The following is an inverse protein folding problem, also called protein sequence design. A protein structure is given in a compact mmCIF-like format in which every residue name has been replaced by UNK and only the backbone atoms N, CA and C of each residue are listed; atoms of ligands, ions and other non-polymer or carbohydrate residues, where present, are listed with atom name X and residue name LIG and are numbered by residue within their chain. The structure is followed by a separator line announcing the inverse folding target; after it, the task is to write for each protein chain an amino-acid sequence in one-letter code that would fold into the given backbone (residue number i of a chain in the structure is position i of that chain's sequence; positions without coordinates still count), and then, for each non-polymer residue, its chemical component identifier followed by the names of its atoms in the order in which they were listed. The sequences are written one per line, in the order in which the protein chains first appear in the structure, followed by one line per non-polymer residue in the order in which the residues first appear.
data_IF_593939610595
#
_entry.id   IF_593939610595
#
_cell.length_a   1.000
_cell.length_b   1.000
_cell.length_c   1.000
_cell.angle_alpha   90.00
_cell.angle_beta   90.00
_cell.angle_gamma   90.00
#
_symmetry.space_group_name_H-M   'P 1'
#
loop_
_entity.id
_entity.type
_entity.pdbx_description
1 polymer ?
#
# COMPACT_ATOMS: atom_id res chain seq x y z
N UNK A 1 -38.86 22.78 -30.99
CA UNK A 1 -37.57 23.89 -30.48
C UNK A 1 -37.76 23.96 -28.68
N UNK A 2 -37.34 22.43 -28.46
CA UNK A 2 -37.11 22.18 -27.06
C UNK A 2 -35.64 22.01 -26.48
N UNK A 3 -34.79 21.52 -27.03
CA UNK A 3 -33.58 21.00 -26.54
C UNK A 3 -32.54 21.56 -26.45
N UNK A 4 -32.71 23.04 -26.98
CA UNK A 4 -31.60 23.61 -26.75
C UNK A 4 -31.42 24.39 -25.37
N UNK A 5 -32.48 24.94 -24.89
CA UNK A 5 -32.90 25.74 -23.92
C UNK A 5 -32.33 24.76 -22.37
N UNK A 6 -32.47 23.39 -22.04
CA UNK A 6 -31.79 22.58 -21.12
C UNK A 6 -30.29 22.12 -21.26
N UNK A 7 -29.75 22.06 -22.56
CA UNK A 7 -28.00 21.68 -22.63
C UNK A 7 -27.58 23.39 -22.13
N UNK A 8 -28.10 24.22 -22.56
CA UNK A 8 -27.24 25.77 -22.22
C UNK A 8 -27.49 26.32 -20.91
N UNK A 9 -28.73 25.41 -19.99
CA UNK A 9 -28.81 25.53 -18.37
C UNK A 9 -27.90 25.08 -17.66
N UNK A 10 -28.40 23.06 -17.76
CA UNK A 10 -26.73 21.94 -17.68
C UNK A 10 -25.48 22.39 -17.93
N UNK A 11 -25.11 22.94 -18.82
CA UNK A 11 -23.81 23.59 -19.14
C UNK A 11 -23.38 24.72 -18.14
N UNK A 12 -24.34 25.79 -17.64
CA UNK A 12 -23.64 26.85 -17.41
C UNK A 12 -23.68 26.40 -15.78
N UNK A 13 -24.68 25.33 -15.30
CA UNK A 13 -24.75 24.79 -13.78
C UNK A 13 -23.54 24.15 -13.82
N UNK A 14 -22.94 23.36 -14.67
CA UNK A 14 -21.54 22.36 -14.54
C UNK A 14 -20.76 23.88 -14.63
N UNK A 15 -20.64 24.94 -15.28
CA UNK A 15 -19.83 25.60 -15.24
C UNK A 15 -19.80 26.40 -13.87
N UNK A 16 -20.98 26.52 -13.49
CA UNK A 16 -20.76 27.40 -12.18
C UNK A 16 -20.13 25.84 -10.75
N UNK A 17 -20.55 24.90 -10.79
CA UNK A 17 -20.06 24.08 -10.14
C UNK A 17 -18.86 23.56 -10.22
N UNK A 18 -18.08 23.92 -11.24
CA UNK A 18 -16.56 23.80 -11.74
C UNK A 18 -15.91 24.47 -11.41
N UNK A 19 -16.45 25.35 -11.20
CA UNK A 19 -15.49 26.67 -11.01
C UNK A 19 -15.59 27.06 -9.15
N UNK A 20 -16.69 26.39 -8.64
CA UNK A 20 -16.70 26.00 -6.94
C UNK A 20 -15.40 24.88 -6.61
N UNK A 21 -15.75 24.01 -7.26
CA UNK A 21 -14.79 22.79 -7.11
C UNK A 21 -13.30 22.95 -7.74
N UNK A 22 -13.41 23.82 -8.17
CA UNK A 22 -11.82 24.09 -8.70
C UNK A 22 -11.38 25.50 -7.33
N UNK A 23 -12.01 26.42 -6.86
CA UNK A 23 -11.92 27.39 -5.53
C UNK A 23 -11.56 26.32 -4.41
N UNK A 24 -12.19 24.73 -3.89
CA UNK A 24 -12.23 23.71 -3.68
C UNK A 24 -10.97 22.79 -3.61
N UNK A 25 -9.59 23.43 -4.51
CA UNK A 25 -8.96 22.32 -5.44
C UNK A 25 -9.36 20.73 -5.20
N UNK A 26 -10.56 20.80 -5.97
CA UNK A 26 -10.54 19.37 -6.46
C UNK A 26 -10.44 19.58 -8.05
N UNK A 27 -9.72 18.47 -9.02
CA UNK A 27 -10.13 18.33 -9.88
C UNK A 27 -11.51 17.65 -10.39
N UNK A 28 -12.55 18.19 -11.85
CA UNK A 28 -13.25 17.28 -11.96
C UNK A 28 -13.13 16.82 -13.78
N UNK A 29 -11.86 16.74 -14.16
CA UNK A 29 -11.23 16.11 -15.10
C UNK A 29 -11.46 14.38 -14.76
N UNK A 30 -11.70 13.19 -15.78
CA UNK A 30 -11.47 12.03 -15.25
C UNK A 30 -10.13 11.79 -15.42
N UNK A 31 -9.48 11.08 -13.57
CA UNK A 31 -7.87 11.04 -13.93
C UNK A 31 -8.01 9.02 -14.14
N UNK A 32 -7.13 8.65 -14.51
CA UNK A 32 -6.72 6.90 -14.36
C UNK A 32 -4.89 7.53 -13.28
N UNK A 33 -5.53 6.88 -12.11
CA UNK A 33 -4.66 6.66 -10.95
C UNK A 33 -3.66 5.17 -11.03
N UNK A 34 -2.73 4.73 -11.35
CA UNK A 34 -1.76 3.56 -11.19
C UNK A 34 -1.19 3.69 -9.85
N UNK A 35 -1.12 2.16 -9.43
CA UNK A 35 -1.11 2.60 -7.71
C UNK A 35 0.40 1.38 -8.34
N UNK A 36 1.43 1.12 -7.84
CA UNK A 36 2.58 -0.27 -7.56
C UNK A 36 1.85 -0.92 -7.80
N UNK A 37 2.22 -2.06 -9.08
CA UNK A 37 1.67 -3.37 -8.94
C UNK A 37 2.86 -4.30 -8.59
N UNK A 38 3.37 -5.89 -8.88
CA UNK A 38 3.92 -6.40 -8.68
C UNK A 38 3.65 -7.75 -10.13
N UNK A 39 4.76 -8.74 -9.71
CA UNK A 39 4.49 -9.93 -10.30
C UNK A 39 5.15 -10.61 -10.50
N UNK A 40 5.66 -12.14 -11.20
CA UNK A 40 6.42 -12.72 -11.28
C UNK A 40 7.01 -12.63 -12.85
N UNK A 41 7.58 -13.91 -13.20
CA UNK A 41 7.76 -14.18 -14.61
C UNK A 41 6.89 -14.63 -15.28
N UNK A 42 5.99 -15.17 -14.67
CA UNK A 42 4.79 -15.82 -15.60
C UNK A 42 3.54 -15.17 -15.48
N UNK A 43 3.25 -14.04 -14.31
CA UNK A 43 2.23 -13.33 -14.25
C UNK A 43 2.29 -11.94 -12.94
N UNK A 44 1.62 -11.03 -13.88
CA UNK A 44 1.98 -9.63 -13.34
C UNK A 44 1.02 -9.61 -13.49
N UNK A 45 0.84 -8.13 -11.90
CA UNK A 45 -0.55 -7.87 -11.99
C UNK A 45 -0.29 -6.20 -11.60
N UNK A 46 -1.08 -4.78 -11.98
CA UNK A 46 -1.77 -3.76 -11.47
C UNK A 46 -2.85 -3.11 -10.41
N UNK A 47 -2.65 -2.35 -9.85
CA UNK A 47 -4.39 -1.90 -9.44
C UNK A 47 -3.85 -0.57 -10.29
N UNK A 48 -5.52 0.07 -9.99
CA UNK A 48 -5.70 1.83 -9.84
C UNK A 48 -6.80 1.75 -9.75
N UNK A 49 -7.58 3.19 -10.19
CA UNK A 49 -8.73 3.85 -9.96
C UNK A 49 -9.01 5.06 -10.88
N UNK A 50 -9.89 4.77 -11.70
CA UNK A 50 -10.43 6.06 -12.54
C UNK A 50 -11.53 6.79 -12.07
N UNK A 51 -11.54 7.81 -11.59
CA UNK A 51 -12.02 8.92 -10.83
C UNK A 51 -12.45 9.76 -11.66
N UNK A 52 -13.61 10.34 -11.84
CA UNK A 52 -14.07 11.47 -12.27
C UNK A 52 -14.31 12.53 -11.72
N UNK A 53 -13.71 12.70 -10.09
CA UNK A 53 -13.02 13.83 -9.42
C UNK A 53 -12.12 13.28 -8.66
N UNK A 54 -11.27 14.19 -8.52
CA UNK A 54 -10.12 13.70 -7.80
C UNK A 54 -9.55 15.16 -7.19
N UNK A 55 -8.27 15.21 -6.00
CA UNK A 55 -8.18 16.42 -5.78
C UNK A 55 -6.79 16.83 -6.91
N UNK A 56 -6.08 18.17 -7.01
CA UNK A 56 -5.14 18.08 -7.89
C UNK A 56 -4.35 17.87 -7.18
N UNK A 57 -3.68 17.73 -8.28
CA UNK A 57 -1.95 17.52 -7.49
C UNK A 57 -1.43 18.95 -7.04
N UNK A 58 -0.96 18.68 -5.61
CA UNK A 58 -0.91 19.86 -5.32
C UNK A 58 1.09 19.84 -5.62
N UNK A 59 1.79 20.78 -6.70
CA UNK A 59 3.31 21.42 -6.46
C UNK A 59 3.31 21.14 -4.98
N UNK A 60 4.52 20.87 -4.36
CA UNK A 60 5.14 21.08 -3.22
C UNK A 60 4.60 22.60 -2.63
N UNK A 61 4.16 22.55 -1.85
CA UNK A 61 3.75 23.82 -1.35
C UNK A 61 3.81 23.87 0.35
N UNK A 62 4.43 24.94 1.05
CA UNK A 62 4.25 25.04 2.40
C UNK A 62 3.89 24.71 3.67
N UNK A 63 3.88 23.98 4.73
CA UNK A 63 3.23 23.50 5.59
C UNK A 63 2.15 24.46 6.75
N UNK A 64 0.78 24.44 6.25
CA UNK A 64 -0.18 25.29 6.95
C UNK A 64 -1.24 24.06 7.84
N UNK A 65 -1.03 24.46 9.20
CA UNK A 65 -2.13 23.17 9.81
C UNK A 65 -3.57 23.37 9.44
N UNK A 66 -4.46 23.71 9.15
CA UNK A 66 -5.48 24.22 8.42
C UNK A 66 -5.49 23.86 6.81
N UNK A 67 -4.45 24.22 5.90
CA UNK A 67 -4.23 23.48 4.70
C UNK A 67 -4.46 22.23 4.55
N UNK A 68 -3.50 21.52 5.51
CA UNK A 68 -3.29 20.07 5.59
C UNK A 68 -4.25 19.33 6.12
N UNK A 69 -5.67 19.97 6.87
CA UNK A 69 -6.62 18.66 7.51
C UNK A 69 -7.85 19.32 6.02
N UNK A 70 -7.59 20.43 5.21
CA UNK A 70 -8.02 20.74 3.79
C UNK A 70 -7.59 19.48 2.71
N UNK A 71 -6.69 19.77 2.81
CA UNK A 71 -5.67 18.65 1.75
C UNK A 71 -6.69 17.54 1.91
N UNK A 72 -6.28 16.56 3.00
CA UNK A 72 -6.52 15.49 3.90
C UNK A 72 -8.37 15.28 3.63
N UNK A 73 -9.20 16.22 3.81
CA UNK A 73 -10.46 16.19 3.80
C UNK A 73 -10.87 16.11 1.78
N UNK A 74 -9.93 16.33 1.25
CA UNK A 74 -10.74 16.20 -0.18
C UNK A 74 -9.76 14.71 -0.40
N UNK A 75 -8.67 14.27 0.13
CA UNK A 75 -8.87 12.81 -0.45
C UNK A 75 -9.66 11.96 -0.07
N UNK A 76 -10.99 12.26 0.55
CA UNK A 76 -12.34 11.56 0.73
C UNK A 76 -13.55 12.04 -0.03
N UNK A 77 -13.52 13.13 -0.59
CA UNK A 77 -13.76 14.17 -1.86
C UNK A 77 -13.98 13.54 -3.31
N UNK A 78 -13.11 12.44 -3.47
CA UNK A 78 -13.27 11.64 -4.41
C UNK A 78 -14.41 10.61 -4.87
N UNK A 79 -14.61 11.05 -6.31
CA UNK A 79 -15.89 10.40 -7.17
C UNK A 79 -15.24 9.02 -7.78
N UNK A 80 -15.81 8.24 -7.70
CA UNK A 80 -15.19 6.71 -8.52
C UNK A 80 -15.82 7.01 -9.94
N UNK A 81 -15.61 6.49 -10.84
CA UNK A 81 -15.93 6.35 -12.03
C UNK A 81 -16.31 4.87 -12.48
N UNK A 82 -17.38 4.60 -12.26
CA UNK A 82 -17.85 2.95 -12.12
C UNK A 82 -17.79 2.58 -13.78
N UNK A 83 -17.57 1.05 -13.73
CA UNK A 83 -17.55 0.31 -15.45
C UNK A 83 -17.14 1.14 -16.28
N UNK A 84 -15.71 1.98 -16.02
CA UNK A 84 -15.12 2.27 -16.88
C UNK A 84 -14.38 1.81 -17.61
N UNK A 85 -13.72 1.40 -18.92
CA UNK A 85 -12.88 0.75 -19.83
C UNK A 85 -11.51 1.26 -19.86
N UNK A 86 -10.92 0.08 -19.22
CA UNK A 86 -9.55 0.32 -19.27
C UNK A 86 -8.45 -0.33 -19.99
N UNK A 87 -7.45 -0.04 -20.25
CA UNK A 87 -6.20 -0.69 -21.34
C UNK A 87 -5.51 -0.60 -20.92
N UNK A 88 -4.36 -1.32 -20.93
CA UNK A 88 -3.06 -1.59 -20.39
C UNK A 88 -2.46 -2.46 -21.99
N UNK A 89 -0.95 -1.27 -21.80
CA UNK A 89 -0.29 -1.79 -22.90
C UNK A 89 1.16 -2.47 -22.25
N UNK A 90 1.62 -3.71 -22.60
CA UNK A 90 2.68 -4.58 -22.32
C UNK A 90 3.32 -4.87 -23.68
N UNK A 91 4.50 -5.18 -23.77
CA UNK A 91 5.00 -5.53 -24.57
C UNK A 91 4.62 -5.99 -26.24
N UNK A 92 3.80 -4.60 -26.44
CA UNK A 92 2.70 -4.41 -28.11
C UNK A 92 1.66 -5.63 -27.34
N UNK A 93 0.94 -6.28 -26.49
CA UNK A 93 -0.12 -6.90 -25.99
C UNK A 93 -1.01 -5.43 -25.24
N UNK A 94 -2.16 -4.99 -26.00
CA UNK A 94 -2.91 -4.56 -25.21
C UNK A 94 -3.99 -5.19 -24.41
N UNK A 95 -4.58 -5.23 -23.26
CA UNK A 95 -4.68 -5.91 -22.08
C UNK A 95 -6.01 -4.48 -21.98
N UNK A 96 -7.17 -5.08 -21.61
CA UNK A 96 -8.54 -4.62 -21.27
C UNK A 96 -8.90 -5.41 -19.99
N UNK A 97 -9.92 -4.78 -19.14
CA UNK A 97 -10.31 -4.66 -18.06
C UNK A 97 -11.38 -3.44 -17.83
N UNK A 98 -12.43 -3.49 -16.78
CA UNK A 98 -13.29 -2.69 -16.57
C UNK A 98 -13.30 -2.31 -15.04
N UNK A 99 -13.47 -1.12 -14.72
CA UNK A 99 -13.72 -0.97 -13.31
C UNK A 99 -14.93 -1.22 -12.59
N UNK A 100 -14.51 -1.76 -11.32
CA UNK A 100 -15.71 -2.14 -10.19
C UNK A 100 -16.30 -0.41 -9.44
N UNK A 101 -17.71 -0.84 -9.21
CA UNK A 101 -18.57 0.09 -8.75
C UNK A 101 -18.15 1.22 -8.05
N UNK A 102 -16.69 0.87 -7.22
CA UNK A 102 -16.03 2.05 -6.59
C UNK A 102 -14.92 2.51 -7.72
N UNK A 103 -14.94 2.48 -8.93
CA UNK A 103 -14.00 2.75 -9.52
C UNK A 103 -12.37 2.43 -9.83
N UNK A 104 -12.46 0.54 -8.89
CA UNK A 104 -10.89 0.08 -8.90
C UNK A 104 -11.21 -0.35 -10.12
N UNK A 105 -10.21 -0.57 -10.81
CA UNK A 105 -9.49 -1.70 -11.87
C UNK A 105 -8.34 -2.67 -11.31
N UNK A 106 -8.43 -3.97 -11.96
CA UNK A 106 -7.05 -4.53 -11.12
C UNK A 106 -7.15 -5.32 -12.81
N UNK A 107 -5.47 -5.20 -13.28
CA UNK A 107 -4.83 -6.23 -14.66
C UNK A 107 -4.54 -7.36 -14.05
N UNK A 108 -4.51 -8.58 -14.28
CA UNK A 108 -3.70 -9.67 -14.37
C UNK A 108 -3.67 -9.91 -16.03
N UNK A 109 -2.47 -9.89 -15.99
CA UNK A 109 -1.33 -10.90 -17.12
C UNK A 109 -0.09 -11.32 -17.24
N UNK A 110 -0.11 -12.13 -18.79
CA UNK A 110 1.25 -13.13 -18.99
C UNK A 110 1.97 -12.46 -19.32
N UNK A 111 3.62 -11.83 -19.18
CA UNK A 111 4.43 -11.04 -20.28
C UNK A 111 4.58 -12.22 -21.80
N UNK A 112 4.58 -11.33 -22.40
CA UNK A 112 5.16 -12.65 -23.62
C UNK A 112 6.55 -13.75 -23.73
N UNK A 113 7.37 -12.53 -23.30
CA UNK A 113 8.57 -12.80 -23.12
C UNK A 113 8.83 -12.61 -21.86
N UNK A 114 9.97 -13.10 -21.27
CA UNK A 114 10.53 -13.07 -20.19
C UNK A 114 11.19 -11.49 -19.59
N UNK A 115 10.27 -11.04 -18.34
CA UNK A 115 10.87 -9.52 -18.61
C UNK A 115 11.95 -9.29 -17.20
N UNK A 116 12.71 -8.93 -17.13
CA UNK A 116 14.17 -8.62 -16.36
C UNK A 116 13.53 -8.39 -15.03
N UNK A 117 14.02 -9.18 -14.00
CA UNK A 117 14.02 -8.06 -12.17
C UNK A 117 14.41 -6.60 -12.51
N UNK A 118 13.14 -6.04 -11.83
CA UNK A 118 13.49 -4.52 -11.44
C UNK A 118 12.02 -4.15 -11.74
N UNK A 119 11.81 -2.72 -11.78
CA UNK A 119 10.61 -2.06 -12.02
C UNK A 119 10.52 -1.00 -12.78
N UNK A 120 9.24 -1.52 -13.53
CA UNK A 120 9.01 -1.63 -15.12
C UNK A 120 7.75 -0.75 -15.43
N UNK A 121 7.43 0.33 -15.92
CA UNK A 121 6.60 1.03 -16.13
C UNK A 121 5.65 0.96 -16.53
N UNK A 122 4.29 1.26 -16.19
CA UNK A 122 3.10 0.78 -16.92
C UNK A 122 2.57 1.69 -17.07
N UNK A 123 1.33 1.82 -17.96
CA UNK A 123 0.73 3.09 -18.56
C UNK A 123 -0.78 2.34 -18.94
N UNK A 124 -1.68 2.73 -18.25
CA UNK A 124 -3.50 2.79 -18.10
C UNK A 124 -4.03 3.49 -18.96
N UNK A 125 -4.77 3.17 -19.48
CA UNK A 125 -5.47 4.26 -20.94
C UNK A 125 -7.22 4.18 -19.89
N UNK A 126 -7.84 5.09 -19.57
CA UNK A 126 -9.25 4.87 -19.95
C UNK A 126 -9.86 5.33 -21.23
N UNK A 127 -10.49 4.36 -21.89
CA UNK A 127 -11.40 5.00 -23.00
C UNK A 127 -12.64 4.93 -23.14
N UNK A 128 -13.68 5.47 -23.91
CA UNK A 128 -15.05 5.83 -23.71
C UNK A 128 -15.06 6.43 -25.46
N UNK A 129 -16.29 5.06 -26.15
CA UNK A 129 -16.80 5.46 -27.23
C UNK A 129 -15.16 4.83 -28.39
N UNK A 130 -14.42 4.80 -27.71
CA UNK A 130 -12.70 4.20 -29.00
C UNK A 130 -11.77 5.69 -29.18
N UNK A 131 -12.56 6.45 -27.91
CA UNK A 131 -10.86 7.65 -27.80
C UNK A 131 -10.23 7.65 -26.33
N UNK A 132 -9.22 7.79 -26.35
CA UNK A 132 -8.46 8.19 -24.95
C UNK A 132 -8.85 9.25 -24.27
N UNK A 133 -9.47 9.04 -23.16
CA UNK A 133 -10.50 9.76 -22.39
C UNK A 133 -8.80 10.41 -21.26
N UNK A 134 -8.68 9.75 -20.48
CA UNK A 134 -7.48 9.83 -19.13
C UNK A 134 -6.45 8.84 -19.46
N UNK A 135 -5.34 9.18 -18.57
CA UNK A 135 -3.98 8.28 -19.46
C UNK A 135 -3.38 8.53 -17.62
N UNK A 136 -2.99 7.39 -16.98
CA UNK A 136 -2.10 7.35 -15.89
C UNK A 136 -1.05 6.07 -16.08
N UNK A 137 0.13 6.57 -15.63
CA UNK A 137 1.64 5.86 -15.14
C UNK A 137 1.26 5.05 -13.83
N UNK A 138 1.99 4.03 -13.25
CA UNK A 138 2.52 3.48 -12.71
C UNK A 138 3.40 2.43 -12.83
N UNK A 139 4.17 1.75 -11.61
CA UNK A 139 4.87 0.90 -12.07
C UNK A 139 4.66 -0.55 -11.34
N UNK A 140 5.69 -1.66 -12.30
CA UNK A 140 5.04 -3.20 -11.35
C UNK A 140 6.18 -3.97 -11.29
N UNK A 141 6.63 -4.06 -10.29
CA UNK A 141 8.11 -5.07 -9.32
C UNK A 141 7.84 -6.42 -9.87
N UNK A 142 9.00 -6.96 -10.75
CA UNK A 142 9.60 -8.16 -10.98
C UNK A 142 10.63 -8.48 -10.14
N UNK A 143 10.74 -9.36 -8.63
CA UNK A 143 12.21 -9.35 -8.11
C UNK A 143 12.79 -10.83 -8.67
N UNK A 144 14.33 -10.40 -8.53
CA UNK A 144 15.05 -11.67 -8.68
C UNK A 144 14.79 -13.05 -7.91
N UNK A 145 15.19 -13.76 -8.44
CA UNK A 145 14.93 -15.37 -8.04
C UNK A 145 15.28 -15.30 -6.85
N UNK A 146 16.89 -14.78 -5.97
CA UNK A 146 17.39 -15.16 -5.26
C UNK A 146 17.32 -13.80 -4.08
N UNK A 147 16.22 -13.32 -4.51
CA UNK A 147 15.46 -12.32 -3.31
C UNK A 147 14.85 -13.27 -1.84
N UNK A 148 14.81 -12.67 -0.77
CA UNK A 148 13.07 -13.28 -0.09
C UNK A 148 12.59 -11.82 -0.33
N UNK A 149 11.41 -11.81 0.15
CA UNK A 149 10.42 -10.73 0.47
C UNK A 149 10.34 -10.26 1.40
N UNK A 150 9.82 -8.94 2.14
CA UNK A 150 9.77 -8.56 3.45
C UNK A 150 7.71 -8.24 3.15
N UNK A 151 7.30 -8.74 4.28
CA UNK A 151 5.87 -8.30 4.29
C UNK A 151 5.74 -7.46 5.90
N UNK A 152 5.48 -6.02 5.51
CA UNK A 152 5.41 -5.46 6.56
C UNK A 152 3.70 -4.26 7.07
N UNK A 153 3.51 -4.28 8.11
CA UNK A 153 2.41 -3.25 8.64
C UNK A 153 2.83 -1.96 8.58
N UNK A 154 2.18 -1.20 7.89
CA UNK A 154 1.96 0.15 7.86
C UNK A 154 1.68 1.05 8.27
N UNK A 155 0.29 0.02 9.34
CA UNK A 155 -0.45 1.14 10.04
C UNK A 155 -0.42 1.07 11.10
N UNK A 156 0.49 0.67 12.21
CA UNK A 156 0.66 0.95 13.65
C UNK A 156 2.63 1.89 13.33
N UNK A 157 2.97 1.32 12.84
CA UNK A 157 4.68 1.51 12.69
C UNK A 157 4.89 2.77 12.24
N UNK A 158 4.26 3.13 11.90
CA UNK A 158 4.20 5.05 11.24
C UNK A 158 3.17 5.79 11.52
N UNK A 159 2.01 5.63 12.08
CA UNK A 159 0.84 6.44 12.78
C UNK A 159 0.73 6.02 14.14
N UNK A 160 0.96 7.23 14.77
CA UNK A 160 0.44 7.68 16.24
C UNK A 160 -0.84 6.74 16.40
N UNK A 161 -1.01 5.91 17.25
CA UNK A 161 -2.21 5.79 18.54
C UNK A 161 -3.46 4.90 17.62
N UNK A 162 -3.74 3.70 18.01
CA UNK A 162 -4.99 3.66 19.06
C UNK A 162 -6.24 4.38 19.20
N UNK A 163 -7.06 4.49 17.93
CA UNK A 163 -8.29 5.35 17.89
C UNK A 163 -8.93 4.58 16.63
N UNK A 164 -10.65 3.79 17.16
CA UNK A 164 -10.97 3.26 15.96
C UNK A 164 -11.64 3.82 15.03
N UNK A 165 -11.55 5.07 14.67
CA UNK A 165 -12.34 5.82 14.01
C UNK A 165 -10.47 6.91 13.39
N UNK A 166 -10.85 6.42 11.87
CA UNK A 166 -10.31 6.85 10.66
C UNK A 166 -9.60 8.27 11.18
N UNK A 167 -11.60 9.07 11.21
CA UNK A 167 -11.05 10.67 11.41
C UNK A 167 -9.77 11.20 12.52
N UNK A 168 -9.62 10.17 13.87
CA UNK A 168 -9.34 11.01 14.54
C UNK A 168 -7.66 10.09 14.24
N UNK A 169 -7.33 9.03 13.58
CA UNK A 169 -5.81 8.63 12.94
C UNK A 169 -5.65 9.55 11.67
N UNK A 170 -6.25 10.33 11.35
CA UNK A 170 -6.26 11.31 10.01
C UNK A 170 -5.90 12.70 10.94
N UNK A 171 -7.07 13.11 11.94
CA UNK A 171 -6.39 14.06 12.69
C UNK A 171 -5.12 14.26 13.84
N UNK A 172 -4.61 12.92 13.89
CA UNK A 172 -3.75 13.26 14.47
C UNK A 172 -2.32 13.05 13.26
N UNK A 173 -2.60 12.41 12.29
CA UNK A 173 -1.37 12.61 11.04
C UNK A 173 -1.01 13.60 10.57
N UNK A 174 -2.23 15.15 10.63
CA UNK A 174 -2.26 15.74 9.86
C UNK A 174 -2.31 17.13 10.91
N UNK A 175 -2.52 17.22 12.26
CA UNK A 175 -2.04 18.02 13.43
C UNK A 175 -0.78 18.51 13.55
N UNK A 176 0.28 17.35 13.12
CA UNK A 176 1.61 17.46 13.59
C UNK A 176 2.63 17.23 12.42
N UNK A 177 3.76 17.75 12.39
CA UNK A 177 4.40 18.01 11.25
C UNK A 177 4.55 16.22 10.97
N UNK A 178 4.66 16.03 9.52
CA UNK A 178 5.31 14.58 8.80
C UNK A 178 6.35 14.35 9.45
N UNK A 179 7.42 15.07 9.46
CA UNK A 179 9.06 15.80 9.99
C UNK A 179 9.15 15.48 11.32
N UNK A 180 8.22 15.80 12.56
CA UNK A 180 8.29 15.50 13.83
C UNK A 180 7.64 14.44 14.11
N UNK A 181 6.82 13.33 13.28
CA UNK A 181 7.21 11.59 13.92
C UNK A 181 7.89 11.22 12.91
N UNK A 182 9.22 10.54 14.07
CA UNK A 182 9.87 9.80 13.56
C UNK A 182 9.47 8.73 13.67
N UNK A 183 9.73 7.78 12.29
CA UNK A 183 9.40 6.45 12.83
C UNK A 183 9.91 6.08 14.13
N UNK A 184 9.66 4.38 14.68
CA UNK A 184 9.65 4.18 15.56
C UNK A 184 11.71 4.23 15.49
N UNK A 185 12.10 4.65 16.54
CA UNK A 185 13.96 4.52 16.71
C UNK A 185 14.24 3.40 15.84
N UNK A 186 15.05 3.44 14.85
CA UNK A 186 15.80 2.25 14.45
C UNK A 186 14.78 1.18 13.81
N UNK A 187 13.35 1.73 12.87
CA UNK A 187 12.70 0.93 12.66
C UNK A 187 13.07 0.65 10.92
N UNK A 188 12.92 2.08 10.51
CA UNK A 188 13.55 2.24 9.27
C UNK A 188 14.92 1.26 8.38
N UNK A 189 15.84 1.77 10.13
CA UNK A 189 17.71 1.31 9.96
C UNK A 189 17.01 -0.48 9.88
N UNK A 190 16.25 -1.12 10.11
CA UNK A 190 15.94 -2.63 10.21
C UNK A 190 15.77 -2.76 8.55
N UNK A 191 14.41 -1.89 8.49
CA UNK A 191 13.77 -2.66 7.10
C UNK A 191 14.80 -1.94 6.20
N UNK A 192 15.72 -1.34 6.19
CA UNK A 192 17.05 -0.72 5.18
C UNK A 192 17.84 -1.87 4.91
N UNK A 193 18.50 -2.23 6.60
CA UNK A 193 19.10 -3.52 6.40
C UNK A 193 18.55 -4.74 5.81
N UNK A 194 17.23 -4.81 5.92
CA UNK A 194 16.32 -6.06 5.26
C UNK A 194 16.59 -5.95 3.85
N UNK A 195 16.23 -4.89 3.39
CA UNK A 195 16.55 -4.86 1.86
C UNK A 195 17.38 -4.64 1.17
N UNK A 196 18.68 -4.35 1.64
CA UNK A 196 20.29 -4.57 1.16
C UNK A 196 20.47 -5.59 1.38
N UNK A 197 19.97 -6.47 2.22
CA UNK A 197 20.40 -7.69 2.94
C UNK A 197 20.69 -9.17 1.97
N UNK A 198 21.86 -8.86 1.62
CA UNK A 198 22.47 -10.67 0.39
C UNK A 198 22.31 -10.38 -1.15
N UNK A 199 21.79 -8.78 -1.42
CA UNK A 199 21.60 -8.23 -2.62
C UNK A 199 22.54 -7.37 -2.76
N UNK A 200 22.50 -7.34 -4.51
CA UNK A 200 23.06 -6.16 -5.40
C UNK A 200 22.15 -4.56 -4.81
N UNK A 201 23.34 -3.59 -4.60
CA UNK A 201 22.66 -2.39 -4.34
C UNK A 201 21.12 -1.85 -5.13
N UNK A 202 21.62 -2.22 -6.65
CA UNK A 202 19.77 -1.99 -7.55
C UNK A 202 19.32 -3.28 -7.98
N UNK A 203 19.45 -4.13 -6.86
CA UNK A 203 18.06 -5.10 -6.66
C UNK A 203 18.20 -5.62 -5.67
N UNK A 204 17.50 -4.56 -4.21
CA UNK A 204 16.93 -4.61 -3.15
C UNK A 204 15.79 -5.80 -3.15
N UNK A 205 15.86 -6.36 -1.70
CA UNK A 205 14.88 -7.15 -1.47
C UNK A 205 13.97 -6.85 -1.51
N UNK A 206 12.25 -7.01 -1.91
CA UNK A 206 11.23 -6.40 -2.15
C UNK A 206 10.47 -6.08 -0.84
N UNK A 207 9.82 -5.35 -0.72
CA UNK A 207 8.76 -4.61 0.15
C UNK A 207 7.25 -4.55 -0.06
N UNK A 208 6.59 -5.36 0.45
CA UNK A 208 5.11 -5.35 0.35
C UNK A 208 4.19 -4.45 1.35
N UNK A 209 4.15 -3.35 1.55
CA UNK A 209 3.34 -2.88 2.92
C UNK A 209 1.50 -3.26 2.92
N UNK A 210 1.25 -4.06 4.03
CA UNK A 210 -0.30 -4.46 3.54
C UNK A 210 -0.90 -3.57 5.13
N UNK A 211 -1.45 -2.48 4.43
CA UNK A 211 -2.48 -1.76 5.29
C UNK A 211 -3.96 -1.95 5.54
N UNK A 212 -4.62 -1.46 6.79
CA UNK A 212 -5.71 -1.14 6.58
C UNK A 212 -6.56 -0.10 5.96
N UNK A 213 -5.58 0.90 6.03
CA UNK A 213 -6.16 1.89 5.59
C UNK A 213 -6.41 2.04 3.86
N UNK A 214 -7.37 3.14 3.43
CA UNK A 214 -7.76 3.02 2.09
C UNK A 214 -7.13 3.18 1.06
N UNK A 215 -7.16 3.48 -0.43
CA UNK A 215 -6.40 3.50 -1.66
C UNK A 215 -6.12 4.91 -1.55
N UNK A 216 -7.47 5.88 -1.11
CA UNK A 216 -7.34 7.40 -1.23
C UNK A 216 -6.13 8.00 -0.74
N UNK A 217 -5.69 7.21 0.46
CA UNK A 217 -4.46 7.31 1.04
C UNK A 217 -2.68 6.90 0.69
N UNK A 218 -3.21 6.44 -0.48
CA UNK A 218 -2.31 5.73 -1.14
C UNK A 218 -0.80 6.75 -1.15
N UNK A 219 -1.46 8.26 -1.82
CA UNK A 219 -0.29 8.95 -2.52
C UNK A 219 0.82 9.43 -1.16
N UNK A 220 0.00 9.82 -0.06
CA UNK A 220 0.58 10.07 1.30
C UNK A 220 0.94 9.11 2.33
N UNK A 221 0.55 7.42 1.89
CA UNK A 221 1.79 6.54 2.79
C UNK A 221 2.73 6.53 1.77
N UNK A 222 3.07 6.36 -0.01
CA UNK A 222 4.06 6.71 -0.44
C UNK A 222 5.03 7.49 -0.22
N UNK A 223 4.40 9.23 0.23
CA UNK A 223 5.14 10.58 0.24
C UNK A 223 6.06 9.95 1.88
N UNK A 224 5.14 9.73 2.32
CA UNK A 224 5.30 9.28 4.22
C UNK A 224 6.53 8.38 3.72
N UNK A 225 6.98 7.22 3.15
CA UNK A 225 8.09 6.13 2.87
C UNK A 225 8.64 6.88 2.31
N UNK A 226 8.47 7.72 1.28
CA UNK A 226 10.00 8.20 0.44
C UNK A 226 10.63 9.42 1.49
N UNK A 227 9.87 10.25 2.20
CA UNK A 227 10.26 11.24 3.28
C UNK A 227 11.31 10.65 4.31
N UNK A 228 10.58 9.66 4.92
CA UNK A 228 11.47 8.53 6.06
C UNK A 228 12.46 7.42 5.68
N UNK A 229 12.76 7.79 4.19
CA UNK A 229 13.60 6.31 3.70
C UNK A 229 13.08 5.08 3.81
N UNK A 230 11.78 4.84 3.89
CA UNK A 230 11.33 3.43 3.57
C UNK A 230 12.11 2.53 2.56
N UNK A 231 12.00 1.64 2.68
CA UNK A 231 13.03 0.51 1.28
C UNK A 231 11.53 0.87 0.24
N UNK A 232 11.51 0.92 -0.90
CA UNK A 232 10.58 1.44 -1.97
C UNK A 232 9.81 0.01 -2.18
N UNK A 233 8.59 -0.28 -1.97
CA UNK A 233 8.09 -1.30 -1.74
C UNK A 233 7.11 -1.14 -2.59
N UNK A 234 5.55 -1.71 -3.05
CA UNK A 234 4.52 -1.91 -2.94
C UNK A 234 3.38 -1.74 -1.93
N UNK A 235 2.32 -1.15 -1.89
CA UNK A 235 1.38 -0.81 -0.87
C UNK A 235 0.07 -1.60 -1.56
N UNK A 236 -0.76 -2.57 -0.37
CA UNK A 236 -1.51 -3.74 -0.53
C UNK A 236 -2.56 -2.43 0.18
N UNK A 237 -3.87 -2.09 -0.54
CA UNK A 237 -4.57 -1.25 0.70
C UNK A 237 -6.11 -1.56 0.78
N UNK A 238 -6.88 -1.27 1.68
CA UNK A 238 -8.14 -1.34 1.54
C UNK A 238 -9.25 -0.99 0.13
N UNK A 239 -10.13 -1.51 -0.21
CA UNK A 239 -10.79 -0.55 -1.23
C UNK A 239 -11.71 0.13 -0.39
N UNK A 240 -12.00 1.44 -1.26
CA UNK A 240 -12.59 2.73 -0.69
C UNK A 240 -13.99 2.29 -0.06
N UNK A 241 -14.55 2.77 0.48
CA UNK A 241 -15.86 2.38 1.57
C UNK A 241 -16.54 3.67 1.28
N UNK A 242 -17.74 3.92 0.98
CA UNK A 242 -18.72 4.63 0.68
C UNK A 242 -18.55 5.64 2.66
N UNK A 243 -19.33 6.42 2.43
CA UNK A 243 -19.35 7.58 3.90
C UNK A 243 -20.27 6.71 4.54
N UNK A 244 -20.84 6.12 4.22
CA UNK A 244 -22.26 5.39 4.99
C UNK A 244 -21.70 3.83 5.17
N UNK A 245 -20.83 3.26 4.79
CA UNK A 245 -20.30 2.22 5.33
C UNK A 245 -19.45 2.18 6.05
N UNK A 246 -19.15 3.34 5.81
CA UNK A 246 -17.73 3.60 7.46
C UNK A 246 -18.65 3.67 8.77
N UNK A 247 -19.81 3.92 9.25
CA UNK A 247 -20.44 3.58 10.12
C UNK A 247 -20.86 2.19 10.58
N UNK A 248 -20.56 1.05 10.06
CA UNK A 248 -21.48 -0.37 9.97
C UNK A 248 -20.15 -1.51 10.07
N UNK A 249 -19.03 -0.83 10.43
CA UNK A 249 -18.08 -1.48 9.86
C UNK A 249 -17.01 -2.32 11.31
N UNK A 250 -17.88 -2.84 12.02
CA UNK A 250 -17.11 -4.11 13.30
C UNK A 250 -16.50 -5.06 12.74
N UNK A 251 -17.02 -5.94 12.14
CA UNK A 251 -16.93 -7.43 11.64
C UNK A 251 -16.03 -8.30 10.45
N UNK A 252 -15.11 -7.18 9.86
CA UNK A 252 -14.65 -7.90 8.42
C UNK A 252 -13.28 -8.15 8.27
N UNK A 253 -12.43 -7.07 9.30
CA UNK A 253 -10.94 -6.42 8.85
C UNK A 253 -9.91 -7.91 8.86
N UNK A 254 -10.11 -8.88 9.70
CA UNK A 254 -8.90 -9.68 9.70
C UNK A 254 -8.94 -10.89 8.30
N UNK A 255 -10.23 -10.64 7.77
CA UNK A 255 -10.13 -11.97 6.79
C UNK A 255 -8.85 -10.75 5.37
N UNK A 256 -9.65 -9.80 5.63
CA UNK A 256 -9.04 -9.09 3.76
C UNK A 256 -7.17 -8.80 4.34
N UNK A 257 -6.58 -8.55 5.33
CA UNK A 257 -5.54 -8.72 5.41
C UNK A 257 -4.68 -9.85 5.43
N UNK A 258 -5.48 -11.01 6.02
CA UNK A 258 -4.70 -12.18 5.90
C UNK A 258 -4.71 -12.73 4.25
N UNK A 259 -6.25 -12.63 3.20
CA UNK A 259 -5.89 -12.50 1.60
C UNK A 259 -5.12 -11.69 1.31
N UNK A 260 -4.45 -10.57 1.20
CA UNK A 260 -3.33 -9.85 0.51
C UNK A 260 -2.44 -10.58 1.08
N UNK A 261 -2.22 -10.91 2.40
CA UNK A 261 -0.67 -11.44 2.35
C UNK A 261 -0.99 -13.17 1.59
N UNK A 262 -1.97 -13.86 2.03
CA UNK A 262 -1.81 -15.44 1.01
C UNK A 262 -1.63 -14.61 -0.62
N UNK A 263 -2.09 -14.00 -1.14
CA UNK A 263 -2.11 -13.69 -2.56
C UNK A 263 -0.58 -12.93 -3.01
N UNK A 264 -0.08 -12.10 -2.00
CA UNK A 264 1.44 -12.15 -2.20
C UNK A 264 2.29 -13.54 -1.90
N UNK A 265 1.88 -14.10 -1.27
CA UNK A 265 2.39 -15.21 -1.25
C UNK A 265 2.52 -16.72 -2.52
N UNK A 266 1.20 -16.60 -3.02
CA UNK A 266 1.09 -16.54 -3.94
C UNK A 266 1.59 -16.54 -5.05
N UNK A 267 1.62 -14.91 -5.61
CA UNK A 267 2.13 -14.07 -6.60
C UNK A 267 4.15 -14.93 -6.76
N UNK A 268 4.53 -15.05 -5.36
CA UNK A 268 5.59 -15.69 -5.46
C UNK A 268 6.19 -17.13 -5.51
N UNK A 269 6.04 -18.52 -5.78
CA UNK A 269 5.70 -20.05 -5.58
C UNK A 269 6.88 -19.93 -4.62
N UNK A 270 7.61 -19.17 -5.36
CA UNK A 270 9.75 -19.57 -4.62
C UNK A 270 9.89 -18.79 -3.47
N UNK A 271 9.47 -17.95 -3.56
CA UNK A 271 9.94 -16.80 -2.41
C UNK A 271 9.38 -16.99 -0.65
N UNK A 272 10.62 -17.08 -0.24
CA UNK A 272 10.10 -16.89 1.54
C UNK A 272 10.28 -15.13 1.93
N UNK A 273 9.31 -15.08 2.94
CA UNK A 273 9.14 -13.83 3.42
C UNK A 273 9.34 -13.50 4.97
N UNK A 274 10.25 -12.49 5.42
CA UNK A 274 10.28 -12.22 6.57
C UNK A 274 8.30 -11.30 6.61
N UNK A 275 8.56 -11.42 7.47
CA UNK A 275 6.77 -11.22 8.38
C UNK A 275 7.21 -9.93 9.33
N UNK A 276 6.96 -8.31 9.40
CA UNK A 276 7.16 -7.66 10.38
C UNK A 276 5.56 -6.88 10.44
N UNK A 277 4.69 -7.00 12.15
CA UNK A 277 4.26 -6.16 12.55
C UNK A 277 4.51 -5.73 13.83
N UNK A 278 2.76 -5.76 14.67
CA UNK A 278 2.99 -5.36 16.18
C UNK A 278 2.19 -5.95 16.64
N UNK A 279 2.33 -5.69 18.34
CA UNK A 279 1.19 -6.42 18.92
C UNK A 279 -0.17 -6.20 19.14
N UNK A 280 -0.18 -4.44 19.04
CA UNK A 280 -1.27 -3.84 19.50
C UNK A 280 -2.61 -3.66 18.13
N UNK A 281 -2.34 -4.96 17.00
CA UNK A 281 -3.29 -5.45 15.72
C UNK A 281 -3.66 -6.70 16.28
N UNK A 282 -3.87 -7.33 15.39
CA UNK A 282 -3.80 -8.97 15.17
C UNK A 282 -3.15 -9.42 14.42
N UNK A 283 -2.10 -9.02 14.13
CA UNK A 283 -0.83 -9.47 13.33
C UNK A 283 -0.44 -10.89 14.01
N UNK A 284 -0.55 -10.96 14.95
CA UNK A 284 0.49 -11.86 15.49
C UNK A 284 -0.59 -13.04 15.26
N UNK A 285 -1.42 -13.39 15.51
CA UNK A 285 -3.11 -13.97 14.74
C UNK A 285 -3.18 -14.41 13.26
N UNK A 286 -3.23 -13.02 12.62
CA UNK A 286 -2.86 -13.10 10.87
C UNK A 286 -1.25 -13.98 10.49
N UNK A 287 -0.37 -13.54 11.31
CA UNK A 287 1.45 -14.25 10.98
C UNK A 287 0.95 -15.54 11.27
N UNK A 288 0.39 -15.97 12.45
CA UNK A 288 -0.23 -17.81 12.58
C UNK A 288 -0.30 -18.22 11.62
N UNK A 289 -1.98 -17.72 11.57
CA UNK A 289 -2.46 -18.26 10.22
C UNK A 289 -2.05 -18.32 9.04
N UNK A 290 -1.60 -17.07 8.41
CA UNK A 290 -0.34 -17.21 7.27
C UNK A 290 0.76 -18.36 7.24
N UNK A 291 1.54 -18.59 8.82
CA UNK A 291 2.67 -19.61 8.53
C UNK A 291 2.25 -20.98 8.88
N UNK A 292 1.05 -21.13 9.40
CA UNK A 292 0.37 -22.65 9.47
C UNK A 292 -0.46 -22.65 7.65
N UNK A 293 -0.77 -22.16 7.20
CA UNK A 293 -1.15 -22.43 5.91
C UNK A 293 -0.18 -22.82 4.86
N UNK A 294 0.60 -21.56 4.91
CA UNK A 294 2.06 -21.41 4.05
C UNK A 294 3.45 -21.84 5.08
N UNK A 295 3.20 -23.25 5.26
CA UNK A 295 4.56 -23.35 6.07
C UNK A 295 5.77 -23.52 5.19
N UNK A 296 6.99 -23.28 6.04
CA UNK A 296 8.17 -23.25 4.97
C UNK A 296 8.25 -22.07 4.52
N UNK A 297 7.55 -21.22 3.72
CA UNK A 297 7.43 -20.05 3.07
C UNK A 297 7.85 -18.82 3.92
N UNK A 298 7.73 -18.89 4.82
CA UNK A 298 7.96 -17.99 6.01
C UNK A 298 9.34 -18.07 7.00
N UNK A 299 9.97 -17.56 6.60
CA UNK A 299 11.67 -17.30 7.23
C UNK A 299 11.66 -16.65 8.78
N UNK A 300 10.88 -15.45 8.99
CA UNK A 300 10.79 -15.02 10.57
C UNK A 300 10.04 -14.50 10.62
N UNK A 301 9.29 -14.37 11.91
CA UNK A 301 8.46 -13.39 12.22
C UNK A 301 9.15 -11.91 13.29
N UNK A 302 8.95 -10.60 13.02
CA UNK A 302 8.69 -9.74 13.52
C UNK A 302 7.62 -8.97 14.50
N UNK A 303 7.49 -8.89 15.72
CA UNK A 303 6.50 -8.41 16.13
C UNK A 303 6.93 -7.38 17.27
N UNK A 304 6.48 -5.79 16.71
CA UNK A 304 7.09 -5.07 17.90
C UNK A 304 6.20 -4.96 19.35
N UNK A 305 6.85 -4.73 20.23
CA UNK A 305 5.99 -4.93 21.58
C UNK A 305 5.60 -3.58 21.78
N UNK A 306 4.35 -3.26 22.14
CA UNK A 306 3.54 -1.70 22.46
C UNK A 306 2.91 -2.31 23.48
N UNK A 307 2.16 -3.15 24.14
CA UNK A 307 1.64 -3.10 25.15
C UNK A 307 1.53 -4.43 26.12
N UNK A 308 2.35 -4.08 27.02
CA UNK A 308 2.08 -5.62 27.85
C UNK A 308 0.90 -6.02 28.23
N UNK A 309 -0.37 -5.88 27.78
CA UNK A 309 -1.82 -6.56 28.63
C UNK A 309 -1.83 -7.32 27.66
N UNK A 310 -1.70 -7.32 26.06
CA UNK A 310 -1.27 -8.39 24.76
C UNK A 310 -0.73 -9.40 25.12
N UNK A 311 0.90 -9.16 25.92
CA UNK A 311 2.01 -10.19 25.42
C UNK A 311 1.77 -11.65 25.85
N UNK A 312 0.62 -11.81 26.90
CA UNK A 312 0.73 -13.38 27.11
C UNK A 312 -0.09 -14.02 26.11
N UNK A 313 -0.89 -13.67 25.04
CA UNK A 313 -1.66 -14.35 24.45
C UNK A 313 -0.62 -13.69 22.96
N UNK A 314 0.08 -13.11 22.65
CA UNK A 314 1.11 -12.55 21.59
C UNK A 314 2.24 -14.00 22.07
N UNK A 315 2.80 -14.19 23.15
CA UNK A 315 4.00 -14.97 23.70
C UNK A 315 3.53 -16.72 23.38
N UNK A 316 2.04 -16.90 23.38
CA UNK A 316 1.17 -18.33 22.70
C UNK A 316 1.06 -18.50 21.65
N UNK A 317 0.77 -17.84 20.79
CA UNK A 317 0.67 -17.21 19.29
C UNK A 317 2.65 -17.57 19.07
N UNK A 318 3.32 -16.65 19.22
CA UNK A 318 4.85 -17.25 19.41
C UNK A 318 5.70 -18.81 19.56
N UNK A 319 4.85 -19.10 20.15
CA UNK A 319 5.21 -20.66 20.46
C UNK A 319 4.91 -21.60 19.43
N UNK A 320 3.35 -21.49 18.89
CA UNK A 320 3.11 -21.63 17.75
C UNK A 320 3.67 -21.59 16.69
N UNK A 321 4.25 -20.17 16.47
CA UNK A 321 5.06 -20.18 15.23
C UNK A 321 6.37 -20.66 15.61
N UNK A 322 7.01 -21.22 16.37
CA UNK A 322 8.18 -21.82 16.60
C UNK A 322 7.99 -23.24 16.94
N UNK A 323 7.05 -23.50 16.81
CA UNK A 323 6.65 -25.20 17.14
C UNK A 323 6.31 -25.28 15.47
N UNK A 324 6.13 -24.59 14.70
CA UNK A 324 6.39 -24.38 13.05
C UNK A 324 7.92 -24.37 12.56
N UNK A 325 8.79 -24.20 13.68
CA UNK A 325 10.35 -24.02 13.11
C UNK A 325 10.71 -22.89 12.61
N UNK A 326 9.81 -21.43 12.86
CA UNK A 326 9.65 -20.11 12.51
C UNK A 326 10.41 -19.30 13.51
N UNK A 327 11.97 -18.90 13.09
CA UNK A 327 12.21 -17.75 14.01
C UNK A 327 11.27 -16.47 14.52
N UNK A 328 11.30 -16.37 15.61
CA UNK A 328 10.26 -15.20 15.86
C UNK A 328 11.03 -14.63 16.92
N UNK A 329 10.55 -12.98 16.88
CA UNK A 329 11.81 -11.79 17.78
C UNK A 329 10.57 -10.61 18.26
N UNK A 330 9.90 -11.32 19.44
CA UNK A 330 9.29 -10.20 20.14
C UNK A 330 10.30 -9.32 20.66
N UNK A 331 10.21 -8.05 20.64
CA UNK A 331 11.14 -6.96 20.74
C UNK A 331 10.71 -5.53 21.20
N UNK A 332 11.10 -5.07 21.94
CA UNK A 332 10.58 -2.98 22.23
C UNK A 332 11.59 -2.60 21.22
N UNK A 333 12.83 -3.13 21.16
CA UNK A 333 13.68 -1.98 20.54
C UNK A 333 14.10 -2.06 19.63
N UNK A 334 14.57 -1.19 18.17
CA UNK A 334 14.63 -2.06 16.86
C UNK A 334 16.33 -2.81 16.66
N UNK A 335 17.29 -2.67 18.03
CA UNK A 335 18.76 -3.01 17.76
C UNK A 335 18.26 -4.94 18.12
N UNK A 336 17.26 -5.48 19.05
CA UNK A 336 16.78 -6.08 19.31
C UNK A 336 16.52 -7.45 18.08
N UNK A 337 15.70 -6.92 17.38
CA UNK A 337 15.41 -7.17 15.68
C UNK A 337 16.35 -7.33 14.44
N UNK A 338 17.80 -6.09 14.52
CA UNK A 338 18.47 -6.15 13.81
C UNK A 338 19.37 -7.06 14.43
N UNK A 339 19.47 -7.87 15.56
CA UNK A 339 20.68 -8.48 15.81
C UNK A 339 19.89 -9.76 15.85
N UNK A 340 18.67 -9.96 16.19
CA UNK A 340 18.17 -11.20 15.64
C UNK A 340 18.45 -11.48 14.20
N UNK A 341 17.65 -10.51 13.40
CA UNK A 341 18.22 -10.60 11.88
C UNK A 341 19.40 -10.90 11.21
N UNK A 342 21.30 -10.68 11.97
CA UNK A 342 22.10 -11.03 12.20
C UNK A 342 22.11 -12.67 12.34
N UNK A 343 22.54 -12.82 13.35
CA UNK A 343 21.93 -14.18 13.65
C UNK A 343 21.10 -15.10 12.73
N UNK A 344 20.20 -14.80 12.18
CA UNK A 344 19.30 -15.64 10.87
C UNK A 344 19.97 -15.66 9.78
N UNK A 345 21.34 -14.87 9.61
CA UNK A 345 21.74 -14.31 8.48
C UNK A 345 21.10 -13.73 7.50
N UNK A 346 19.82 -13.10 7.79
CA UNK A 346 19.17 -12.01 6.97
C UNK A 346 19.71 -10.60 6.21
N UNK A 347 20.69 -10.72 7.11
CA UNK A 347 21.20 -9.24 6.94
C UNK A 347 23.36 -9.35 6.86
N UNK A 348 23.84 -8.57 6.65
CA UNK A 348 25.42 -8.62 6.74
C UNK A 348 25.92 -8.58 8.24
N UNK A 349 26.57 -9.53 8.90
CA UNK A 349 27.40 -9.43 10.22
C UNK A 349 28.27 -8.11 10.35
N UNK A 350 28.55 -7.12 11.26
CA UNK A 350 29.12 -6.43 11.49
C UNK A 350 30.52 -6.71 11.01
N UNK A 351 31.61 -6.08 10.12
CA UNK A 351 32.65 -6.23 10.28
C UNK A 351 33.70 -6.67 11.71
N UNK A 352 34.30 -7.37 11.93
CA UNK A 352 34.87 -7.30 13.16
C UNK A 352 35.79 -6.27 13.05
N UNK A 353 35.36 -5.57 14.47
CA UNK A 353 36.13 -4.57 14.75
C UNK A 353 37.65 -4.52 14.67
N UNK A 354 38.12 -4.20 13.98
CA UNK A 354 39.69 -4.43 14.10
C UNK A 354 40.27 -4.09 14.96
#
# INVERSE_FOLDING_TARGET
MHSSGKRKYDAVKDNRSRRWWARTGVNTSTVVKVYRGYGHTGELQVFGHVLSRSPFPEGRTRYHLLGNIRALLRLFMVKSKPLAEVQLQWQGQTIHTRTADDGFFHFQWKPEYPTPAGWHPVTVTHTQNGENIAEGTGEVYIPHPTQFGCISDIDDTFLISHSEHVFKKLKVLFTHNASSRRPFEGAVLHYQLLSHGHTLPLMPNPFFYVSSSEWNLYDYIREFSDAWQLPQGVYLLNQLKHFSQLLKTGRGKHHTKFTRIARILESYPHMRFVLLGDDTQQDPYIYEAIASHFPQRIISVYLRHLSDEKKPAVLAVIRKLEALGIACCYFRHSEEAISHSRRLGLIARLPASS
#
